data_IF_421845782081
#
_entry.id   IF_421845782081
#
_cell.length_a   1.000
_cell.length_b   1.000
_cell.length_c   1.000
_cell.angle_alpha   90.00
_cell.angle_beta   90.00
_cell.angle_gamma   90.00
#
_symmetry.space_group_name_H-M   'P 1'
#
loop_
_entity.id
_entity.type
_entity.pdbx_description
1 polymer ?
#
# COMPACT_ATOMS: atom_id res chain seq x y z
N UNK A 1 20.47 16.10 -13.98
CA UNK A 1 18.80 16.25 -13.88
C UNK A 1 17.88 14.76 -14.23
N UNK A 2 16.96 14.88 -13.98
CA UNK A 2 16.20 13.26 -14.22
C UNK A 2 15.20 13.71 -14.72
N UNK A 3 14.62 13.32 -15.64
CA UNK A 3 13.05 13.44 -15.70
C UNK A 3 12.33 12.59 -15.05
N UNK A 4 10.81 12.43 -14.76
CA UNK A 4 10.31 11.54 -14.19
C UNK A 4 10.12 10.22 -14.81
N UNK A 5 10.27 9.75 -15.86
CA UNK A 5 10.00 8.59 -16.63
C UNK A 5 11.74 8.07 -16.03
N UNK A 6 12.71 8.72 -15.93
CA UNK A 6 13.88 7.86 -16.04
C UNK A 6 13.87 7.65 -14.24
N UNK A 7 13.60 8.69 -13.40
CA UNK A 7 13.35 8.45 -11.98
C UNK A 7 12.51 7.31 -11.83
N UNK A 8 11.37 7.00 -12.66
CA UNK A 8 10.49 5.81 -12.14
C UNK A 8 11.61 4.68 -12.32
N UNK A 9 12.26 4.64 -13.85
CA UNK A 9 13.10 3.29 -13.68
C UNK A 9 14.31 3.25 -12.78
N UNK A 10 14.91 3.98 -12.38
CA UNK A 10 15.75 3.75 -11.14
C UNK A 10 14.89 3.17 -10.47
N UNK A 11 13.74 3.79 -9.54
CA UNK A 11 13.12 3.05 -8.75
C UNK A 11 12.76 2.02 -8.87
N UNK A 12 12.74 1.55 -10.40
CA UNK A 12 11.49 0.19 -10.73
C UNK A 12 10.10 0.26 -10.47
N UNK A 13 9.89 1.69 -10.58
CA UNK A 13 8.30 1.98 -10.52
C UNK A 13 7.62 2.88 -11.82
N UNK A 14 5.95 2.98 -11.61
CA UNK A 14 5.19 4.05 -12.25
C UNK A 14 5.47 5.30 -11.96
N UNK A 15 5.44 5.97 -13.38
CA UNK A 15 5.76 7.76 -13.07
C UNK A 15 4.20 8.12 -12.80
N UNK A 16 3.76 7.76 -12.42
CA UNK A 16 2.45 8.34 -11.14
C UNK A 16 2.70 8.28 -10.08
N UNK A 17 3.80 7.16 -9.66
CA UNK A 17 4.61 7.08 -8.11
C UNK A 17 5.40 8.16 -8.05
N UNK A 18 6.23 8.30 -9.10
CA UNK A 18 6.91 9.79 -9.24
C UNK A 18 6.48 10.87 -9.05
N UNK A 19 5.14 11.05 -9.62
CA UNK A 19 4.36 12.51 -9.26
C UNK A 19 3.61 12.61 -8.20
N UNK A 20 3.52 11.01 -7.30
CA UNK A 20 2.95 11.21 -6.10
C UNK A 20 4.27 11.78 -4.99
N UNK A 21 4.79 11.46 -5.41
CA UNK A 21 6.61 11.58 -4.19
C UNK A 21 6.53 13.22 -4.53
N UNK A 22 6.57 13.60 -5.64
CA UNK A 22 6.71 15.02 -5.58
C UNK A 22 5.57 15.82 -4.75
N UNK A 23 4.50 15.85 -4.98
CA UNK A 23 3.35 16.28 -4.51
C UNK A 23 3.40 16.18 -2.90
N UNK A 24 3.94 15.09 -2.54
CA UNK A 24 4.07 14.99 -0.85
C UNK A 24 5.58 15.35 -0.73
N UNK A 25 6.25 16.42 -1.67
CA UNK A 25 7.32 17.03 -0.88
C UNK A 25 8.40 15.61 -0.60
N UNK A 26 8.69 14.68 -0.59
CA UNK A 26 9.27 13.54 -0.45
C UNK A 26 10.70 13.50 -1.86
N UNK A 27 10.21 14.08 -2.94
CA UNK A 27 11.27 13.97 -4.00
C UNK A 27 10.91 15.59 -4.19
N UNK A 28 12.29 16.19 -3.77
CA UNK A 28 12.11 17.96 -4.55
C UNK A 28 12.35 18.19 -5.88
N UNK A 29 10.96 18.97 -5.98
CA UNK A 29 10.96 19.12 -7.54
C UNK A 29 11.85 20.49 -7.46
N UNK A 30 12.94 20.55 -8.89
CA UNK A 30 14.33 21.70 -8.61
C UNK A 30 12.79 22.90 -8.74
N UNK A 31 13.10 24.13 -7.71
CA UNK A 31 12.61 25.45 -7.76
C UNK A 31 12.19 26.49 -9.32
N UNK A 32 13.10 25.79 -9.71
CA UNK A 32 12.87 26.48 -11.74
C UNK A 32 11.56 26.03 -12.15
N UNK A 33 10.44 26.05 -11.82
CA UNK A 33 9.48 26.03 -12.98
C UNK A 33 9.28 26.87 -13.67
N UNK A 34 10.03 26.91 -14.75
CA UNK A 34 9.93 27.11 -16.21
C UNK A 34 8.97 26.12 -17.05
N UNK A 35 7.65 27.20 -17.37
CA UNK A 35 6.41 26.94 -18.55
C UNK A 35 7.23 25.90 -19.48
N UNK A 36 6.91 24.82 -19.81
CA UNK A 36 7.58 23.96 -21.06
C UNK A 36 8.63 22.75 -21.00
N UNK A 37 9.54 23.11 -19.81
CA UNK A 37 10.65 21.87 -18.92
C UNK A 37 9.82 21.48 -18.10
N UNK A 38 9.18 20.00 -18.51
CA UNK A 38 8.32 18.40 -17.84
C UNK A 38 9.33 17.91 -16.82
N UNK A 39 8.83 18.78 -15.61
CA UNK A 39 9.11 17.31 -14.74
C UNK A 39 10.62 16.48 -14.59
N UNK A 40 11.37 17.82 -14.18
CA UNK A 40 12.88 17.17 -13.91
C UNK A 40 13.04 17.15 -12.77
N UNK A 41 13.91 16.06 -11.91
CA UNK A 41 13.98 16.23 -10.59
C UNK A 41 15.42 16.20 -10.61
N UNK A 42 16.23 16.72 -9.10
CA UNK A 42 17.44 16.69 -9.16
C UNK A 42 18.05 15.03 -9.03
N UNK A 43 19.28 14.37 -10.08
CA UNK A 43 19.32 13.59 -9.80
C UNK A 43 19.81 12.46 -9.11
N UNK A 44 20.70 13.69 -8.04
CA UNK A 44 20.97 13.18 -6.23
C UNK A 44 19.60 13.59 -5.53
N UNK A 45 18.81 13.39 -5.73
CA UNK A 45 17.33 13.20 -4.87
C UNK A 45 16.94 11.54 -5.18
N UNK A 46 17.03 11.61 -6.31
CA UNK A 46 15.93 10.61 -7.03
C UNK A 46 17.24 9.42 -6.62
N UNK A 47 18.77 9.72 -6.61
CA UNK A 47 19.95 8.15 -6.01
C UNK A 47 19.42 8.29 -5.10
N UNK A 48 19.79 9.10 -3.87
CA UNK A 48 19.37 9.01 -2.61
C UNK A 48 18.55 8.49 -2.08
N UNK A 49 17.07 8.64 -2.19
CA UNK A 49 15.89 7.74 -2.47
C UNK A 49 16.09 6.67 -2.41
N UNK A 50 16.53 6.38 -4.01
CA UNK A 50 17.12 4.69 -3.98
C UNK A 50 17.61 3.66 -3.16
N UNK A 51 18.63 4.95 -2.65
CA UNK A 51 19.97 4.40 -2.04
C UNK A 51 18.94 3.84 -0.47
N UNK A 52 17.98 4.66 -0.17
CA UNK A 52 17.47 4.32 1.16
C UNK A 52 16.38 3.59 1.56
N UNK A 53 15.66 3.50 0.26
CA UNK A 53 14.01 3.01 0.10
C UNK A 53 14.19 1.87 -1.08
N UNK A 54 13.05 1.30 -1.08
CA UNK A 54 12.78 0.16 -2.06
C UNK A 54 11.14 0.17 -2.24
N UNK A 55 10.63 0.14 -3.40
CA UNK A 55 8.76 -0.31 -3.52
C UNK A 55 8.54 -1.46 -2.88
N UNK A 56 7.71 -1.69 -2.38
CA UNK A 56 6.85 -2.67 -2.19
C UNK A 56 6.92 -3.62 -3.29
N UNK A 57 6.45 -3.07 -4.48
CA UNK A 57 5.87 -3.45 -5.52
C UNK A 57 7.30 -4.23 -5.97
N UNK A 58 8.40 -3.34 -6.52
CA UNK A 58 9.89 -4.46 -6.84
C UNK A 58 9.99 -5.53 -5.88
N UNK A 59 10.14 -5.44 -4.44
CA UNK A 59 10.16 -6.67 -3.61
C UNK A 59 8.98 -7.78 -3.51
N UNK A 60 7.74 -7.42 -3.90
CA UNK A 60 7.00 -8.16 -4.11
C UNK A 60 7.08 -9.02 -5.56
N UNK A 61 7.51 -8.59 -6.74
CA UNK A 61 7.76 -9.32 -8.02
C UNK A 61 9.08 -9.68 -7.77
N UNK A 62 10.20 -9.37 -6.98
CA UNK A 62 11.36 -10.23 -6.40
C UNK A 62 10.77 -11.61 -6.23
N UNK A 63 10.02 -11.44 -5.35
CA UNK A 63 9.52 -13.22 -4.54
C UNK A 63 7.91 -13.42 -5.24
N UNK A 64 7.76 -13.11 -6.15
CA UNK A 64 6.72 -13.82 -7.06
C UNK A 64 5.35 -13.61 -6.35
N UNK A 65 5.51 -12.49 -5.52
CA UNK A 65 4.05 -12.47 -4.65
C UNK A 65 2.92 -11.13 -5.34
N UNK A 66 1.83 -11.50 -4.85
CA UNK A 66 1.04 -10.18 -4.77
C UNK A 66 1.11 -9.19 -4.55
N UNK A 67 1.34 -7.60 -5.41
CA UNK A 67 1.91 -6.33 -4.74
C UNK A 67 0.98 -6.19 -4.21
N UNK A 68 -0.19 -5.92 -4.27
CA UNK A 68 -1.84 -5.70 -3.23
C UNK A 68 -1.39 -6.21 -1.98
N UNK A 69 -1.43 -7.50 -2.00
CA UNK A 69 -1.49 -8.50 -0.72
C UNK A 69 -0.53 -8.30 0.01
N UNK A 70 1.01 -8.07 -0.47
CA UNK A 70 1.90 -8.42 0.15
C UNK A 70 2.28 -6.78 1.02
N UNK A 71 1.69 -5.26 0.42
CA UNK A 71 2.01 -4.43 0.45
C UNK A 71 0.82 -4.21 1.65
N UNK A 72 -0.52 -4.12 1.70
CA UNK A 72 -1.47 -4.91 2.85
C UNK A 72 -1.00 -5.40 3.78
N UNK A 73 -0.17 -6.91 4.01
CA UNK A 73 0.12 -7.62 4.83
C UNK A 73 1.01 -6.97 5.73
N UNK A 74 2.26 -6.29 5.05
CA UNK A 74 3.62 -5.71 5.65
C UNK A 74 2.54 -4.45 6.55
N UNK A 75 1.32 -3.47 5.82
CA UNK A 75 0.96 -2.76 6.63
C UNK A 75 0.01 -3.43 7.82
N UNK A 76 -0.51 -4.34 7.72
CA UNK A 76 -1.49 -4.77 8.75
C UNK A 76 -0.42 -5.55 9.96
N UNK A 77 0.89 -5.74 9.39
CA UNK A 77 1.57 -6.87 10.53
C UNK A 77 2.67 -5.21 11.13
N UNK A 78 1.81 -3.80 10.77
CA UNK A 78 3.13 -2.92 11.04
C UNK A 78 4.11 -2.44 10.78
N UNK A 79 4.50 -3.31 9.52
CA UNK A 79 5.68 -2.57 9.25
C UNK A 79 6.25 -1.34 8.82
N UNK A 80 6.83 -0.48 9.50
CA UNK A 80 7.10 1.02 8.96
C UNK A 80 7.20 1.28 7.79
N UNK A 81 5.97 1.54 6.86
CA UNK A 81 6.18 1.58 5.56
C UNK A 81 5.92 3.25 5.67
N UNK A 82 6.85 4.00 4.34
CA UNK A 82 6.50 5.01 3.74
C UNK A 82 5.17 5.23 2.70
N UNK A 83 4.48 5.98 2.91
CA UNK A 83 2.74 5.57 2.38
C UNK A 83 2.53 7.30 1.60
N UNK A 84 2.64 6.97 0.11
CA UNK A 84 3.08 7.98 -0.98
C UNK A 84 1.29 7.81 -1.36
N UNK A 85 0.05 8.78 -1.10
CA UNK A 85 -0.84 8.85 -1.78
C UNK A 85 -0.89 9.16 -3.17
N UNK A 86 -1.59 8.49 -4.21
CA UNK A 86 -1.74 8.83 -5.25
C UNK A 86 -3.21 10.03 -5.99
N UNK A 87 -2.76 10.77 -6.47
CA UNK A 87 -3.70 12.01 -7.06
C UNK A 87 -4.62 11.60 -8.28
N UNK A 88 -4.30 10.27 -8.88
CA UNK A 88 -5.48 9.71 -9.75
C UNK A 88 -6.59 9.73 -8.95
N UNK A 89 -7.93 9.15 -10.31
CA UNK A 89 -9.38 9.24 -9.73
C UNK A 89 -9.47 7.71 -9.28
N UNK A 90 -8.86 7.11 -8.62
CA UNK A 90 -8.80 5.59 -7.49
C UNK A 90 -7.99 6.41 -6.58
N UNK A 91 -8.16 5.84 -5.58
CA UNK A 91 -7.49 6.32 -4.20
C UNK A 91 -6.54 5.21 -3.68
N UNK A 92 -5.37 4.94 -4.94
CA UNK A 92 -4.11 4.18 -4.63
C UNK A 92 -3.02 4.74 -3.81
N UNK A 93 -2.49 4.06 -3.10
CA UNK A 93 -0.92 4.70 -2.51
C UNK A 93 0.08 3.82 -3.31
N UNK A 94 1.19 4.32 -3.20
CA UNK A 94 2.16 3.70 -3.55
C UNK A 94 2.87 3.47 -2.18
N UNK A 95 3.59 1.88 -1.72
CA UNK A 95 4.23 1.95 -0.54
C UNK A 95 6.25 1.98 -1.13
N UNK A 96 6.63 2.37 -0.06
CA UNK A 96 8.33 2.17 0.09
C UNK A 96 8.42 1.67 1.26
N UNK A 97 9.12 0.45 1.89
CA UNK A 97 10.47 0.52 2.85
C UNK A 97 11.47 1.25 2.44
N UNK A 98 12.15 1.26 3.91
CA UNK A 98 13.41 1.07 3.79
C UNK A 98 14.12 0.04 3.78
N UNK A 99 15.42 0.37 3.01
CA UNK A 99 16.17 -0.88 2.89
C UNK A 99 16.73 -1.94 3.81
N UNK A 100 17.02 -1.08 5.15
CA UNK A 100 17.73 -1.84 6.70
C UNK A 100 16.37 -1.97 6.87
N UNK A 101 15.04 -2.05 7.01
CA UNK A 101 14.11 -2.48 7.46
C UNK A 101 13.63 -3.74 6.27
N UNK A 102 13.61 -3.87 4.74
CA UNK A 102 13.55 -4.25 3.67
C UNK A 102 14.74 -6.03 4.02
N UNK A 103 15.73 -5.34 4.58
CA UNK A 103 16.65 -6.69 4.83
C UNK A 103 16.26 -7.54 5.88
N UNK A 104 15.59 -7.07 6.87
CA UNK A 104 15.50 -7.45 7.96
C UNK A 104 13.80 -8.23 8.47
N UNK A 105 12.94 -8.00 7.05
CA UNK A 105 11.95 -7.98 7.24
C UNK A 105 12.03 -10.08 6.56
N UNK A 106 10.56 -10.85 7.49
CA UNK A 106 10.52 -12.28 7.07
C UNK A 106 9.71 -12.34 5.96
N UNK A 107 9.91 -12.52 4.75
CA UNK A 107 9.07 -12.58 2.77
C UNK A 107 7.75 -13.91 3.88
N UNK A 108 7.08 -13.13 3.78
CA UNK A 108 5.47 -14.30 3.85
C UNK A 108 5.44 -14.91 2.56
N UNK A 109 5.00 -16.60 2.41
CA UNK A 109 4.92 -17.54 1.63
C UNK A 109 3.69 -16.51 1.04
N UNK A 110 2.90 -17.56 -0.32
CA UNK A 110 1.82 -17.18 -0.68
C UNK A 110 0.52 -17.25 -0.28
N UNK A 111 1.31 -18.83 0.51
CA UNK A 111 0.20 -19.72 1.46
C UNK A 111 -0.51 -18.23 2.20
N UNK A 112 0.49 -17.80 3.19
CA UNK A 112 0.48 -17.31 4.67
C UNK A 112 -0.54 -15.76 3.91
N UNK A 113 -0.10 -15.00 2.83
CA UNK A 113 -0.90 -13.99 2.47
C UNK A 113 -2.38 -14.35 2.04
N UNK A 114 -2.58 -16.04 1.61
CA UNK A 114 -3.78 -16.25 1.36
C UNK A 114 -4.91 -16.50 2.42
N UNK A 115 -3.97 -17.16 3.64
CA UNK A 115 -4.87 -17.31 5.30
C UNK A 115 -5.26 -15.96 5.68
N UNK A 116 -4.33 -15.01 5.46
CA UNK A 116 -4.27 -13.72 5.97
C UNK A 116 -5.46 -13.01 5.50
N UNK A 117 -5.55 -12.94 4.18
CA UNK A 117 -6.95 -11.90 3.49
C UNK A 117 -8.34 -13.26 3.77
N UNK A 118 -7.79 -14.34 4.24
CA UNK A 118 -9.29 -15.66 4.77
C UNK A 118 -9.67 -15.05 5.85
N UNK A 119 -8.49 -14.75 6.82
CA UNK A 119 -9.45 -14.46 8.10
C UNK A 119 -9.58 -12.77 7.62
N UNK A 120 -9.15 -11.99 7.30
CA UNK A 120 -9.69 -10.94 7.09
C UNK A 120 -10.74 -10.62 6.48
N UNK A 121 -11.40 -11.66 5.52
CA UNK A 121 -12.67 -11.77 5.42
C UNK A 121 -13.80 -12.43 5.93
N UNK A 122 -13.16 -13.09 6.42
CA UNK A 122 -14.04 -13.58 7.98
C UNK A 122 -14.31 -12.90 9.00
N UNK A 123 -13.19 -12.36 9.23
CA UNK A 123 -13.81 -11.03 10.36
C UNK A 123 -14.58 -9.78 10.07
N UNK A 124 -14.53 -9.85 8.66
CA UNK A 124 -15.25 -8.46 8.19
C UNK A 124 -16.88 -9.12 7.94
N UNK A 125 -16.56 -10.56 7.33
CA UNK A 125 -18.24 -10.61 7.51
C UNK A 125 -18.87 -10.88 9.15
N UNK A 126 -18.18 -10.94 10.22
CA UNK A 126 -18.71 -10.90 11.51
C UNK A 126 -18.84 -9.95 11.79
N UNK A 127 -18.05 -8.46 11.53
CA UNK A 127 -18.68 -7.28 12.20
C UNK A 127 -19.71 -6.88 10.99
N UNK A 128 -19.53 -7.15 9.72
CA UNK A 128 -20.89 -6.68 9.18
C UNK A 128 -22.37 -7.35 9.11
N UNK A 129 -22.15 -8.88 9.91
CA UNK A 129 -23.36 -9.49 10.23
C UNK A 129 -24.06 -8.65 12.03
N UNK A 130 -22.94 -8.55 12.80
CA UNK A 130 -23.33 -8.02 13.91
C UNK A 130 -23.76 -6.26 13.77
N UNK A 131 -23.16 -5.56 13.26
CA UNK A 131 -23.52 -4.33 12.55
C UNK A 131 -25.15 -4.68 12.30
N UNK A 132 -25.50 -5.18 11.19
CA UNK A 132 -26.81 -5.83 10.67
C UNK A 132 -27.14 -6.79 12.15
N UNK A 133 -27.27 -6.99 12.50
CA UNK A 133 -27.80 -7.31 13.45
C UNK A 133 -28.35 -6.21 14.86
N UNK A 134 -27.45 -5.51 15.04
CA UNK A 134 -27.91 -4.28 16.04
C UNK A 134 -28.18 -3.71 15.41
N UNK A 135 -28.26 -2.96 14.13
CA UNK A 135 -29.49 -2.14 13.22
C UNK A 135 -30.79 -2.56 13.20
N UNK A 136 -30.77 -4.11 13.11
CA UNK A 136 -31.89 -4.59 12.61
C UNK A 136 -33.01 -4.95 14.23
N UNK A 137 -32.36 -4.98 15.57
CA UNK A 137 -32.47 -5.20 16.66
C UNK A 137 -33.28 -3.85 17.32
N UNK A 138 -32.26 -2.62 16.93
CA UNK A 138 -32.93 -1.31 17.30
C UNK A 138 -34.10 -1.08 16.67
N UNK A 139 -33.87 -1.45 15.66
CA UNK A 139 -35.24 -0.97 14.31
C UNK A 139 -36.54 -1.75 15.02
N UNK A 140 -36.84 -3.34 15.95
CA UNK A 140 -37.22 -4.18 16.10
C UNK A 140 -37.92 -3.77 17.43
N UNK A 141 -37.04 -3.15 18.28
CA UNK A 141 -36.66 -3.34 19.98
C UNK A 141 -37.09 -4.39 20.61
N UNK A 142 -36.38 -5.46 19.60
CA UNK A 142 -36.57 -6.48 19.85
C UNK A 142 -35.34 -7.91 19.30
N UNK A 143 -34.84 -8.55 20.26
CA UNK A 143 -33.61 -9.37 20.25
C UNK A 143 -34.11 -10.04 19.15
N UNK A 144 -33.18 -10.28 17.95
CA UNK A 144 -32.98 -11.33 16.81
C UNK A 144 -32.61 -12.89 17.37
N UNK A 145 -33.65 -13.60 17.17
CA UNK A 145 -33.26 -15.26 17.70
C UNK A 145 -31.89 -15.52 17.18
N UNK A 146 -31.43 -16.21 17.96
CA UNK A 146 -29.94 -16.69 17.09
C UNK A 146 -30.50 -18.39 16.69
N UNK A 147 -29.72 -18.21 15.79
CA UNK A 147 -29.81 -19.64 14.97
C UNK A 147 -28.64 -20.56 15.05
N UNK A 148 -29.21 -21.39 15.89
CA UNK A 148 -28.02 -22.39 17.09
C UNK A 148 -27.47 -22.74 16.12
N UNK A 149 -26.49 -23.06 15.60
CA UNK A 149 -25.54 -23.67 14.17
C UNK A 149 -25.44 -25.21 15.16
N UNK A 150 -26.35 -26.03 14.20
CA UNK A 150 -26.45 -27.62 14.91
C UNK A 150 -25.02 -28.05 14.45
N UNK A 151 -23.69 -28.14 15.12
CA UNK A 151 -22.91 -29.35 14.94
C UNK A 151 -23.18 -30.93 14.67
N UNK A 152 -23.32 -31.48 13.42
CA UNK A 152 -23.54 -32.69 12.80
C UNK A 152 -21.67 -33.55 12.84
#
# INVERSE_FOLDING_TARGET
MAAHGEAAAVLGVKVRQIRGLVEQNVLRAAAEYRFGLSKLLPAADVQRFAELHVATSVLAKRFRLNSGAFARYLRESGTPLLVVPLSDRGKGHAFFLRKDVAAQIQIPSPRMLREHAQRRIVTARKQHWAEYRQARETALDKPMRRVRVKHR
#
